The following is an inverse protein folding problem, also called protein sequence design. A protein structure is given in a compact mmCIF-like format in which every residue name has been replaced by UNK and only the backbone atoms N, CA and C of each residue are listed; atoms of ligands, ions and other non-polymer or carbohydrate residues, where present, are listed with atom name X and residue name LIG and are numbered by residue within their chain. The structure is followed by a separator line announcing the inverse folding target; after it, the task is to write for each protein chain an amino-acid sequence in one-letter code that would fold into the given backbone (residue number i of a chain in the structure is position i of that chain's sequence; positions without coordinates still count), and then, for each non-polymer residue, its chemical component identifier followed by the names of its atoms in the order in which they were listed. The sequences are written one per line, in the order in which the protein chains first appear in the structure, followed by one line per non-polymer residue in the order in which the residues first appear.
data_IF_341645816455
#
_entry.id   IF_341645816455
#
_cell.length_a   1.000
_cell.length_b   1.000
_cell.length_c   1.000
_cell.angle_alpha   90.00
_cell.angle_beta   90.00
_cell.angle_gamma   90.00
#
_symmetry.space_group_name_H-M   'P 1'
#
loop_
_entity.id
_entity.type
_entity.pdbx_description
1 polymer ?
#
# COMPACT_ATOMS: atom_id res chain seq x y z
N UNK A 1 -17.26 17.07 -14.19
CA UNK A 1 -16.69 15.67 -13.54
C UNK A 1 -15.40 15.30 -12.64
N UNK A 2 -15.66 16.53 -11.85
CA UNK A 2 -14.88 17.11 -10.62
C UNK A 2 -15.72 16.30 -9.33
N UNK A 3 -17.25 16.38 -9.35
CA UNK A 3 -17.89 16.21 -8.18
C UNK A 3 -18.28 14.33 -8.13
N UNK A 4 -18.23 14.00 -9.16
CA UNK A 4 -18.31 12.35 -9.15
C UNK A 4 -17.00 11.99 -8.07
N UNK A 5 -15.96 12.71 -8.35
CA UNK A 5 -14.42 12.04 -7.98
C UNK A 5 -14.25 12.40 -6.53
N UNK A 6 -15.07 13.48 -6.11
CA UNK A 6 -15.25 14.09 -4.44
C UNK A 6 -16.25 12.97 -3.84
N UNK A 7 -17.36 12.51 -4.61
CA UNK A 7 -18.39 11.62 -4.02
C UNK A 7 -17.77 10.00 -3.59
N UNK A 8 -16.89 9.79 -4.91
CA UNK A 8 -15.81 8.23 -4.68
C UNK A 8 -15.20 8.31 -3.49
N UNK A 9 -14.30 9.69 -3.51
CA UNK A 9 -12.92 9.29 -2.42
C UNK A 9 -14.16 9.48 -1.47
N UNK A 10 -14.90 10.37 -0.94
CA UNK A 10 -15.63 10.17 0.09
C UNK A 10 -16.20 9.01 0.68
N UNK A 11 -16.86 8.20 -0.15
CA UNK A 11 -17.22 7.03 0.24
C UNK A 11 -15.97 5.58 0.51
N UNK A 12 -15.08 5.76 -0.48
CA UNK A 12 -13.68 5.41 -0.26
C UNK A 12 -13.02 5.31 1.37
N UNK A 13 -13.48 6.70 1.44
CA UNK A 13 -12.45 7.48 2.71
C UNK A 13 -13.46 6.75 4.09
N UNK A 14 -15.04 6.74 4.27
CA UNK A 14 -15.81 6.81 4.61
C UNK A 14 -15.92 5.12 5.13
N UNK A 15 -15.41 4.49 3.96
CA UNK A 15 -15.49 3.00 4.40
C UNK A 15 -14.52 2.29 5.82
N UNK A 16 -13.11 2.09 5.40
CA UNK A 16 -12.26 2.73 6.44
C UNK A 16 -11.00 3.42 6.71
N UNK A 17 -11.25 3.90 7.80
CA UNK A 17 -9.91 5.18 8.51
C UNK A 17 -8.57 4.50 7.64
N UNK A 18 -7.84 5.93 6.68
CA UNK A 18 -6.79 5.45 6.36
C UNK A 18 -7.18 5.44 4.47
N UNK A 19 -8.16 4.86 4.45
CA UNK A 19 -8.42 4.24 2.65
C UNK A 19 -8.16 5.97 2.02
N UNK A 20 -7.69 6.10 0.90
CA UNK A 20 -7.61 7.02 0.03
C UNK A 20 -7.47 6.48 -1.67
N UNK A 21 -8.41 7.67 -2.00
CA UNK A 21 -8.07 7.08 -4.06
C UNK A 21 -7.15 8.12 -4.44
N UNK A 22 -6.08 7.84 -4.82
CA UNK A 22 -5.16 8.41 -5.77
C UNK A 22 -5.28 8.07 -7.30
N UNK A 23 -5.31 9.10 -7.36
CA UNK A 23 -4.76 9.35 -9.27
C UNK A 23 -3.87 9.56 -9.90
N UNK A 24 -3.67 8.73 -10.75
CA UNK A 24 -2.85 8.41 -11.76
C UNK A 24 -2.39 9.90 -12.78
N UNK A 25 -1.77 10.04 -13.69
CA UNK A 25 -1.40 10.91 -14.52
C UNK A 25 -2.65 10.76 -15.37
N UNK A 26 -3.33 9.58 -15.62
CA UNK A 26 -4.34 9.26 -16.78
C UNK A 26 -5.30 9.69 -15.93
N UNK A 27 -5.68 10.00 -14.59
CA UNK A 27 -7.13 10.31 -14.13
C UNK A 27 -7.35 9.29 -13.60
N UNK A 28 -7.11 7.54 -13.91
CA UNK A 28 -7.27 6.51 -13.42
C UNK A 28 -7.28 6.44 -11.76
N UNK A 29 -8.26 5.83 -10.98
CA UNK A 29 -8.23 5.94 -9.13
C UNK A 29 -7.35 4.57 -8.95
N UNK A 30 -6.67 4.55 -8.12
CA UNK A 30 -6.39 3.23 -7.36
C UNK A 30 -6.45 3.24 -5.52
N UNK A 31 -7.10 2.73 -4.85
CA UNK A 31 -7.52 2.33 -3.40
C UNK A 31 -6.47 2.27 -2.83
N UNK A 32 -5.63 3.19 -2.06
CA UNK A 32 -4.54 3.27 -1.62
C UNK A 32 -4.90 3.08 0.47
N UNK A 33 -3.96 2.74 1.13
CA UNK A 33 -4.12 2.95 2.29
C UNK A 33 -2.75 4.01 2.73
N UNK A 34 -3.10 5.51 3.67
CA UNK A 34 -2.46 6.24 3.81
C UNK A 34 -1.77 5.78 5.35
N UNK A 35 -0.27 5.56 5.36
CA UNK A 35 0.58 5.49 6.65
C UNK A 35 1.03 7.26 6.79
N UNK A 36 0.59 7.64 7.81
CA UNK A 36 1.41 8.68 8.51
C UNK A 36 2.36 9.05 8.80
N UNK A 37 3.24 9.96 8.50
CA UNK A 37 4.48 9.58 9.20
C UNK A 37 4.71 9.95 10.69
N UNK A 38 6.05 9.16 11.11
CA UNK A 38 6.08 8.13 12.30
C UNK A 38 7.36 8.54 12.37
N UNK A 39 7.57 8.02 13.68
CA UNK A 39 9.29 8.36 13.89
C UNK A 39 9.95 6.86 14.85
N UNK A 40 11.05 6.00 14.62
CA UNK A 40 11.02 5.28 15.48
C UNK A 40 10.75 5.33 16.57
N UNK A 41 10.46 6.04 17.44
CA UNK A 41 9.99 5.74 18.78
C UNK A 41 8.37 4.74 18.46
N UNK A 42 7.47 5.95 17.90
CA UNK A 42 6.26 5.65 17.53
C UNK A 42 6.06 4.33 16.84
N UNK A 43 7.15 3.82 16.32
CA UNK A 43 7.05 2.39 15.86
C UNK A 43 7.88 1.67 16.35
N UNK A 44 7.91 1.50 18.01
CA UNK A 44 8.61 0.64 18.77
C UNK A 44 10.06 0.20 18.61
N UNK A 45 11.03 0.83 17.74
CA UNK A 45 12.02 0.64 17.66
C UNK A 45 13.19 1.70 18.36
N UNK A 46 13.14 1.91 19.41
CA UNK A 46 13.74 2.39 20.14
C UNK A 46 13.19 4.12 20.70
N UNK A 47 14.01 4.81 21.49
CA UNK A 47 13.63 6.26 21.67
C UNK A 47 13.88 7.21 20.56
N UNK A 48 14.81 7.25 19.57
CA UNK A 48 14.55 8.23 18.52
C UNK A 48 13.73 8.74 17.90
N UNK A 49 13.19 10.18 18.22
CA UNK A 49 12.57 10.85 18.22
C UNK A 49 12.44 11.29 16.04
N UNK A 50 13.56 10.83 15.39
CA UNK A 50 14.02 10.82 13.98
C UNK A 50 13.01 9.95 13.54
N UNK A 51 13.01 10.40 12.37
CA UNK A 51 11.55 10.11 11.61
C UNK A 51 11.89 8.99 10.90
N UNK A 52 11.19 7.81 10.39
CA UNK A 52 11.36 6.76 9.77
C UNK A 52 11.66 6.95 8.17
N UNK A 53 13.08 6.84 7.72
CA UNK A 53 13.61 6.86 6.28
C UNK A 53 12.78 6.60 5.27
N UNK A 54 11.34 5.93 5.82
CA UNK A 54 10.25 5.58 4.42
C UNK A 54 9.45 7.02 4.45
N UNK A 55 9.92 7.64 5.07
CA UNK A 55 9.04 9.52 4.89
C UNK A 55 10.04 10.17 3.99
N UNK A 56 11.39 10.36 4.01
CA UNK A 56 12.31 10.71 3.30
C UNK A 56 12.24 10.78 1.54
N UNK A 57 11.58 11.12 1.23
CA UNK A 57 11.77 10.97 -0.34
C UNK A 57 12.52 12.02 -1.28
N UNK A 58 13.60 11.43 -2.11
CA UNK A 58 14.60 12.79 -2.39
C UNK A 58 14.97 13.81 -1.50
N UNK A 59 15.22 13.23 -0.16
CA UNK A 59 15.89 14.26 0.41
C UNK A 59 14.73 15.11 1.01
N UNK A 60 13.54 14.71 0.68
CA UNK A 60 12.81 15.89 1.86
C UNK A 60 11.92 14.93 2.55
N UNK A 61 11.36 15.56 3.47
CA UNK A 61 10.57 14.63 4.23
C UNK A 61 9.04 15.31 4.54
N UNK A 62 8.37 13.87 3.76
CA UNK A 62 6.40 13.69 3.39
C UNK A 62 5.85 13.21 4.48
N UNK A 63 4.76 13.87 4.55
CA UNK A 63 3.60 13.78 5.82
C UNK A 63 2.72 12.49 5.94
N UNK A 64 2.75 11.87 5.03
CA UNK A 64 2.92 10.41 4.61
C UNK A 64 3.21 9.65 3.51
N UNK A 65 3.23 8.51 4.03
CA UNK A 65 3.19 7.89 2.35
C UNK A 65 1.92 6.69 2.18
N UNK A 66 1.83 6.43 0.69
CA UNK A 66 0.42 5.36 0.31
C UNK A 66 1.08 4.08 -0.30
N UNK A 67 0.30 3.62 0.03
CA UNK A 67 0.70 1.78 0.21
C UNK A 67 -1.00 1.49 -0.83
N UNK A 68 -0.66 0.39 -1.65
CA UNK A 68 -2.11 -0.05 -2.42
C UNK A 68 -2.65 -0.99 -1.42
N UNK A 69 -3.90 -0.88 -1.21
CA UNK A 69 -4.79 -1.87 -0.17
C UNK A 69 -5.00 -2.92 -0.96
N UNK A 70 -5.26 -3.18 -1.73
CA UNK A 70 -5.40 -4.47 -2.72
C UNK A 70 -3.81 -5.15 -3.16
N UNK A 71 -3.68 -5.99 -3.78
CA UNK A 71 -2.99 -6.69 -4.56
C UNK A 71 -3.17 -6.14 -6.34
N UNK A 72 -2.42 -5.75 -6.74
CA UNK A 72 -2.58 -4.71 -8.05
C UNK A 72 -3.01 -5.53 -9.07
N UNK A 73 -3.69 -5.52 -10.01
CA UNK A 73 -4.48 -5.43 -11.27
C UNK A 73 -3.56 -4.69 -12.10
N UNK A 74 -3.53 -5.40 -13.41
CA UNK A 74 -2.68 -4.43 -14.57
C UNK A 74 -3.69 -4.22 -16.03
N UNK A 75 -3.81 -2.85 -16.02
CA UNK A 75 -5.06 -2.35 -17.38
C UNK A 75 -4.17 -1.63 -17.61
N UNK A 76 -4.16 -1.62 -19.37
CA UNK A 76 -3.19 -0.63 -19.83
C UNK A 76 -1.89 -0.31 -19.77
N UNK A 77 -1.23 -0.99 -19.58
CA UNK A 77 0.13 -1.13 -19.02
C UNK A 77 0.44 -0.43 -17.77
N UNK A 78 -0.70 -0.26 -16.84
CA UNK A 78 -0.78 0.35 -15.31
C UNK A 78 -1.11 -0.65 -14.89
N UNK A 79 -0.14 -0.35 -13.25
CA UNK A 79 -0.75 -0.99 -12.15
C UNK A 79 -1.82 -0.40 -11.30
N UNK A 80 -2.95 -1.07 -11.23
CA UNK A 80 -4.18 -0.30 -10.11
C UNK A 80 -4.58 -1.01 -8.83
N UNK A 81 -4.63 -0.39 -8.14
CA UNK A 81 -4.77 -0.95 -6.41
C UNK A 81 -6.80 -1.26 -6.34
N UNK A 82 -7.16 -2.54 -6.87
CA UNK A 82 -8.29 -2.70 -7.02
C UNK A 82 -9.40 -3.47 -6.51
N UNK A 83 -10.12 -3.67 -5.17
CA UNK A 83 -10.93 -4.89 -4.41
C UNK A 83 -11.95 -5.69 -5.48
N UNK A 84 -11.61 -6.77 -5.58
CA UNK A 84 -12.96 -7.98 -6.14
C UNK A 84 -12.26 -8.01 -6.98
N UNK A 85 -11.21 -7.72 -7.79
CA UNK A 85 -10.97 -8.71 -8.94
C UNK A 85 -9.08 -9.02 -8.75
N UNK A 86 -8.94 -10.53 -9.52
CA UNK A 86 -8.08 -11.10 -9.66
C UNK A 86 -7.40 -10.35 -9.55
N UNK A 87 -5.69 -10.51 -9.41
CA UNK A 87 -4.72 -9.90 -9.42
C UNK A 87 -4.18 -9.96 -10.45
N UNK A 88 -3.07 -9.20 -11.16
CA UNK A 88 -2.01 -9.79 -12.06
C UNK A 88 -1.47 -10.53 -11.78
N UNK A 89 -0.84 -11.68 -12.39
CA UNK A 89 0.02 -12.49 -12.34
C UNK A 89 0.90 -12.72 -13.94
N UNK A 90 1.88 -13.58 -13.38
CA UNK A 90 2.80 -13.61 -14.82
C UNK A 90 3.79 -12.91 -15.55
N UNK A 91 3.79 -11.65 -14.51
CA UNK A 91 4.93 -10.81 -15.22
C UNK A 91 6.59 -10.91 -14.05
N UNK A 92 7.18 -10.27 -15.19
CA UNK A 92 9.10 -10.42 -14.75
C UNK A 92 8.40 -9.33 -13.65
N UNK A 93 9.96 -8.81 -13.28
CA UNK A 93 10.35 -7.86 -12.52
C UNK A 93 10.42 -6.49 -12.77
N UNK A 94 10.75 -6.39 -14.31
CA UNK A 94 10.71 -5.36 -14.69
C UNK A 94 9.86 -4.97 -15.38
N UNK A 95 8.27 -6.07 -16.05
CA UNK A 95 7.55 -5.53 -16.17
C UNK A 95 6.69 -4.72 -14.73
N UNK A 96 6.44 -5.65 -13.82
CA UNK A 96 5.67 -5.17 -12.44
C UNK A 96 6.52 -3.79 -12.34
N UNK A 97 7.81 -3.50 -12.74
CA UNK A 97 8.13 -2.03 -12.33
C UNK A 97 7.72 -0.88 -13.41
N UNK A 98 7.58 -1.62 -14.54
CA UNK A 98 7.28 -0.42 -15.36
C UNK A 98 5.66 -0.07 -15.22
N UNK A 99 4.82 -1.07 -15.19
CA UNK A 99 3.61 -0.90 -14.48
C UNK A 99 3.29 0.07 -13.48
N UNK A 100 4.28 0.05 -12.60
CA UNK A 100 4.04 1.56 -11.47
C UNK A 100 4.29 2.48 -11.91
N UNK A 101 5.34 2.63 -12.75
CA UNK A 101 6.63 3.63 -12.93
C UNK A 101 5.69 4.51 -14.29
N UNK A 102 4.57 4.03 -14.85
CA UNK A 102 3.75 4.06 -16.29
C UNK A 102 2.73 5.18 -15.04
N UNK A 103 2.23 5.33 -14.44
CA UNK A 103 1.32 6.02 -13.39
C UNK A 103 1.73 7.77 -13.39
N UNK A 104 2.90 7.61 -13.50
CA UNK A 104 2.90 9.03 -13.42
C UNK A 104 4.66 8.78 -11.94
N UNK A 105 5.03 10.16 -11.95
CA UNK A 105 6.03 10.34 -10.75
C UNK A 105 5.56 10.22 -9.40
N UNK A 106 6.32 9.31 -8.79
CA UNK A 106 6.22 8.79 -7.43
C UNK A 106 5.54 7.65 -7.36
N UNK A 107 4.79 6.79 -8.48
CA UNK A 107 4.83 5.83 -8.54
C UNK A 107 5.47 4.81 -8.85
N UNK A 108 5.54 4.08 -7.65
CA UNK A 108 6.71 2.60 -7.53
C UNK A 108 6.49 1.43 -7.08
N UNK A 109 6.93 0.37 -7.32
CA UNK A 109 7.13 -0.77 -6.61
C UNK A 109 7.62 -0.72 -5.13
N UNK A 110 7.01 -1.44 -4.10
CA UNK A 110 7.22 -1.20 -2.54
C UNK A 110 8.77 -1.14 -2.23
N UNK A 111 9.55 -0.44 -1.85
CA UNK A 111 10.48 -0.69 -1.63
C UNK A 111 10.82 -1.76 0.29
N UNK A 112 12.06 -1.92 0.46
CA UNK A 112 12.39 -2.43 1.57
C UNK A 112 12.23 -1.90 2.57
N UNK A 113 12.50 -0.63 2.40
CA UNK A 113 12.15 0.19 3.51
C UNK A 113 10.66 0.40 3.63
N UNK A 114 9.83 0.67 3.43
CA UNK A 114 8.70 0.89 3.03
C UNK A 114 7.88 -0.54 3.52
N UNK A 115 8.39 -1.67 3.00
CA UNK A 115 8.04 -2.90 3.29
C UNK A 115 8.21 -3.26 5.00
N UNK A 116 9.59 -2.65 5.39
CA UNK A 116 10.07 -2.38 6.96
C UNK A 116 9.16 -1.90 8.05
N UNK A 117 8.91 -0.48 7.36
CA UNK A 117 7.83 0.40 7.80
C UNK A 117 6.83 -0.41 8.20
N UNK A 118 5.82 -1.24 7.26
CA UNK A 118 4.62 -1.74 7.25
C UNK A 118 4.67 -2.81 8.45
N UNK A 119 5.72 -3.56 8.06
CA UNK A 119 6.15 -4.34 9.34
C UNK A 119 6.34 -4.12 10.66
N UNK A 120 7.48 -2.80 10.71
CA UNK A 120 6.87 -2.50 12.07
C UNK A 120 6.02 -1.87 12.73
N UNK A 121 5.38 -1.30 11.79
CA UNK A 121 3.45 -0.63 12.64
C UNK A 121 3.03 -1.56 12.76
N UNK A 122 2.35 -2.60 12.11
CA UNK A 122 2.12 -3.69 12.56
C UNK A 122 2.12 -4.33 14.02
N UNK A 123 3.79 -4.37 14.29
CA UNK A 123 4.35 -5.15 15.41
C UNK A 123 3.64 -3.97 16.31
N UNK A 124 4.31 -3.01 16.24
CA UNK A 124 3.84 -1.71 17.17
C UNK A 124 2.22 -1.74 17.28
N UNK A 125 1.42 -1.68 16.68
CA UNK A 125 -0.34 -2.07 17.21
C UNK A 125 -0.51 -3.72 17.36
N UNK A 126 0.23 -4.77 17.95
CA UNK A 126 0.09 -6.04 17.90
C UNK A 126 0.00 -6.90 17.11
N UNK A 127 -0.21 -6.72 15.83
CA UNK A 127 -0.01 -7.73 15.34
C UNK A 127 1.43 -8.03 13.97
N UNK A 128 1.04 -9.01 13.75
CA UNK A 128 2.43 -9.70 12.90
C UNK A 128 1.69 -10.04 11.94
N UNK A 129 2.22 -9.51 10.72
CA UNK A 129 1.62 -10.11 9.34
C UNK A 129 2.24 -11.38 8.86
N UNK A 130 1.67 -12.19 8.53
CA UNK A 130 2.18 -13.94 7.74
C UNK A 130 2.05 -13.54 6.69
N UNK A 131 3.32 -13.96 5.86
CA UNK A 131 3.25 -14.37 4.52
C UNK A 131 3.41 -15.99 4.65
N UNK A 132 3.53 -16.07 3.16
CA UNK A 132 3.76 -17.86 2.18
C UNK A 132 2.63 -18.46 2.76
N UNK A 133 1.63 -18.06 2.54
CA UNK A 133 0.24 -18.65 2.67
C UNK A 133 0.28 -20.39 2.11
N UNK A 134 -0.52 -21.15 2.27
CA UNK A 134 -0.84 -22.36 1.49
C UNK A 134 -2.33 -22.08 1.35
N UNK A 135 -2.79 -21.97 0.29
CA UNK A 135 -4.39 -21.80 0.32
C UNK A 135 -5.15 -20.57 1.15
N UNK A 136 -4.62 -19.93 1.06
CA UNK A 136 -4.57 -18.66 2.30
C UNK A 136 -4.66 -19.37 3.61
N UNK A 137 -3.78 -20.22 3.80
CA UNK A 137 -3.76 -20.46 5.62
C UNK A 137 -2.26 -20.77 5.72
N UNK A 138 -1.83 -19.89 6.91
CA UNK A 138 -0.72 -19.82 7.41
C UNK A 138 -0.02 -21.21 7.91
N UNK A 139 1.20 -21.77 7.89
CA UNK A 139 0.79 -23.38 8.33
C UNK A 139 1.26 -23.50 10.07
N UNK A 140 1.54 -22.88 10.86
CA UNK A 140 1.35 -22.45 11.91
C UNK A 140 -0.38 -22.32 12.95
N UNK A 141 -0.93 -21.95 11.72
CA UNK A 141 -2.58 -21.39 12.20
C UNK A 141 -3.33 -22.43 11.73
N UNK A 142 -4.34 -23.39 12.56
CA UNK A 142 -5.47 -23.92 11.74
C UNK A 142 -6.82 -23.63 12.03
N UNK A 143 -7.08 -22.56 11.88
CA UNK A 143 -8.41 -21.89 11.78
C UNK A 143 -8.92 -20.75 10.55
N UNK A 144 -7.56 -20.17 10.26
CA UNK A 144 -8.18 -19.12 9.59
C UNK A 144 -7.45 -19.31 8.01
N UNK A 145 -8.06 -19.00 7.23
CA UNK A 145 -7.64 -18.42 5.89
C UNK A 145 -7.77 -17.13 5.43
N UNK A 146 -7.35 -16.88 5.03
CA UNK A 146 -7.08 -15.20 4.22
C UNK A 146 -8.18 -15.22 3.73
N UNK A 147 -9.59 -13.91 3.59
CA UNK A 147 -10.56 -13.96 2.61
C UNK A 147 -9.97 -13.53 1.73
N UNK A 148 -10.43 -13.85 0.30
CA UNK A 148 -10.07 -14.06 -0.77
C UNK A 148 -10.85 -11.99 -1.23
N UNK A 149 -9.61 -11.17 -1.82
CA UNK A 149 -10.41 -10.12 -1.56
C UNK A 149 -10.30 -9.67 -3.24
#
# INVERSE_FOLDING_TARGET
MAANFDLTNLAVTGLAPGNELLYDNAGMPSIMVKIPKMTYKQLGMGESTAVHPAFIVNGTEVDAIYISKYLNIVQDGRAYSIGGVDPAAGMNFDQARQYCEAKGEGWHCMTRIEWGLILRWCIANGFLPKGNTSYGKHPSENVYKAIPT
#
